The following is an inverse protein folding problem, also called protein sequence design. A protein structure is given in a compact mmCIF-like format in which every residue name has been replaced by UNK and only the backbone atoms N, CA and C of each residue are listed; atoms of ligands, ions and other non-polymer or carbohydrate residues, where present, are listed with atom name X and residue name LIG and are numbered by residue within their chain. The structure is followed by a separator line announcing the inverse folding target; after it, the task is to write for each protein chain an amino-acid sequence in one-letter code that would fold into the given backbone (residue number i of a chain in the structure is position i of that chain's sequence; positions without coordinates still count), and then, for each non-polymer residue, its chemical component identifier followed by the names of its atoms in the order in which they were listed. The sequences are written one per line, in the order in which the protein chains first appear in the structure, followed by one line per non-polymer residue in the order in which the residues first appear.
data_IF_562370957637
#
_entry.id   IF_562370957637
#
_cell.length_a   1.000
_cell.length_b   1.000
_cell.length_c   1.000
_cell.angle_alpha   90.00
_cell.angle_beta   90.00
_cell.angle_gamma   90.00
#
_symmetry.space_group_name_H-M   'P 1'
#
loop_
_entity.id
_entity.type
_entity.pdbx_description
1 polymer ?
#
# COMPACT_ATOMS: atom_id res chain seq x y z
N UNK A 1 11.89 -11.29 6.12
CA UNK A 1 11.29 -10.15 7.15
C UNK A 1 10.54 -10.41 8.16
N UNK A 2 10.21 -11.65 8.61
CA UNK A 2 9.85 -12.24 9.74
C UNK A 2 11.03 -13.40 9.92
N UNK A 3 11.94 -13.38 11.31
CA UNK A 3 12.78 -14.46 11.34
C UNK A 3 12.03 -15.00 12.74
N UNK A 4 11.81 -16.59 12.44
CA UNK A 4 11.14 -17.29 13.33
C UNK A 4 12.25 -17.75 13.81
N UNK A 5 13.11 -18.16 15.15
CA UNK A 5 13.39 -18.84 15.81
C UNK A 5 12.72 -19.53 16.78
N UNK A 6 12.55 -20.65 17.59
CA UNK A 6 11.92 -21.42 17.93
C UNK A 6 10.76 -20.84 19.20
N UNK A 7 10.93 -20.05 20.02
CA UNK A 7 10.48 -18.73 20.95
C UNK A 7 10.77 -17.63 20.46
N UNK A 8 11.02 -17.03 19.32
CA UNK A 8 10.52 -15.46 19.41
C UNK A 8 10.23 -15.03 17.96
N UNK A 9 9.54 -14.30 17.65
CA UNK A 9 9.35 -13.80 16.00
C UNK A 9 9.69 -12.13 16.06
N UNK A 10 10.93 -12.00 15.24
CA UNK A 10 11.56 -10.66 15.42
C UNK A 10 11.18 -10.27 13.72
N UNK A 11 10.09 -8.86 13.90
CA UNK A 11 9.91 -8.59 12.75
C UNK A 11 10.95 -6.99 12.94
N UNK A 12 11.67 -7.40 11.04
CA UNK A 12 12.57 -6.19 10.84
C UNK A 12 11.85 -5.21 10.40
N UNK A 13 11.26 -4.38 10.93
CA UNK A 13 10.29 -3.12 9.69
C UNK A 13 11.21 -2.33 8.94
N UNK A 14 12.71 -2.18 9.11
CA UNK A 14 13.21 -0.88 8.39
C UNK A 14 13.66 -2.11 6.96
N UNK A 15 13.43 -3.28 6.87
CA UNK A 15 13.70 -3.94 5.31
C UNK A 15 12.57 -4.20 4.65
N UNK A 16 11.29 -3.94 5.28
CA UNK A 16 10.05 -4.43 4.67
C UNK A 16 9.76 -2.85 3.58
N UNK A 17 9.28 -4.01 2.69
CA UNK A 17 8.71 -2.92 1.57
C UNK A 17 10.07 -1.82 0.83
N UNK A 18 10.97 -2.35 1.26
CA UNK A 18 12.37 -1.87 0.22
C UNK A 18 12.84 -2.03 -0.65
N UNK A 19 12.58 -3.59 -1.45
CA UNK A 19 12.79 -3.78 -2.39
C UNK A 19 11.71 -3.60 -3.02
N UNK A 20 11.81 -3.39 -5.01
CA UNK A 20 10.98 -4.01 -5.38
C UNK A 20 11.44 -5.18 -6.57
N UNK A 21 10.85 -6.28 -6.94
CA UNK A 21 11.13 -7.41 -8.19
C UNK A 21 11.23 -6.58 -9.26
N UNK A 22 12.76 -6.96 -10.16
CA UNK A 22 13.07 -6.47 -11.28
C UNK A 22 11.94 -6.36 -12.56
N UNK A 23 11.39 -7.28 -12.79
CA UNK A 23 10.10 -7.29 -13.44
C UNK A 23 9.50 -5.99 -13.36
N UNK A 24 9.23 -5.43 -12.20
CA UNK A 24 8.76 -4.13 -12.57
C UNK A 24 9.29 -2.76 -12.50
N UNK A 25 11.06 -3.37 -13.12
CA UNK A 25 11.17 -1.66 -13.35
C UNK A 25 11.14 -0.69 -14.57
N UNK A 26 9.55 -0.78 -15.18
CA UNK A 26 9.11 -0.16 -16.33
C UNK A 26 8.23 0.51 -15.60
N UNK A 27 7.71 0.71 -14.15
CA UNK A 27 6.73 1.55 -13.62
C UNK A 27 8.00 2.49 -12.93
N UNK A 28 8.24 3.58 -13.12
CA UNK A 28 9.40 4.51 -13.09
C UNK A 28 8.45 5.55 -11.33
N UNK A 29 8.55 4.96 -10.07
CA UNK A 29 7.53 5.42 -8.93
C UNK A 29 8.51 5.55 -7.84
N UNK A 30 8.23 6.87 -7.41
CA UNK A 30 8.89 6.91 -6.11
C UNK A 30 7.83 5.87 -4.72
N UNK A 31 8.38 5.51 -3.54
CA UNK A 31 7.74 4.98 -2.93
C UNK A 31 8.04 5.37 -1.62
N UNK A 32 6.88 5.57 -1.06
CA UNK A 32 6.87 6.52 0.68
C UNK A 32 6.05 5.41 1.49
N UNK A 33 6.71 4.80 2.27
CA UNK A 33 5.78 4.21 3.25
C UNK A 33 5.70 4.66 4.58
N UNK A 34 4.66 5.34 4.66
CA UNK A 34 3.68 5.84 5.88
C UNK A 34 3.73 4.40 7.00
N UNK A 35 4.19 4.86 7.83
CA UNK A 35 3.60 4.26 9.38
C UNK A 35 2.50 5.09 10.19
N UNK A 36 1.30 4.18 9.96
CA UNK A 36 0.57 4.51 11.23
C UNK A 36 0.59 3.28 12.37
N UNK A 37 0.67 4.24 13.83
CA UNK A 37 0.73 3.58 14.54
C UNK A 37 -0.27 4.19 15.77
N UNK A 38 -0.75 3.16 16.36
CA UNK A 38 -2.23 3.71 17.27
C UNK A 38 -1.37 3.60 18.72
N UNK A 39 -0.56 4.09 18.54
CA UNK A 39 0.13 4.50 19.96
C UNK A 39 0.31 6.09 20.77
N UNK A 40 0.59 6.29 21.90
CA UNK A 40 1.40 7.34 22.85
C UNK A 40 2.38 7.34 22.12
N UNK A 41 2.68 8.56 21.86
CA UNK A 41 4.56 9.55 21.10
C UNK A 41 5.28 9.38 22.35
N UNK A 42 4.69 9.32 23.95
CA UNK A 42 5.67 9.09 24.95
C UNK A 42 6.02 7.23 25.16
N UNK A 43 5.22 6.55 24.44
CA UNK A 43 5.67 5.07 24.78
C UNK A 43 6.74 4.43 23.37
N UNK A 44 6.64 5.37 22.59
CA UNK A 44 7.49 4.48 21.08
C UNK A 44 8.06 3.79 21.22
N UNK A 45 9.58 3.71 21.79
CA UNK A 45 10.32 3.01 22.17
C UNK A 45 10.17 1.39 22.77
N UNK A 46 9.12 1.27 23.41
CA UNK A 46 8.42 0.16 24.01
C UNK A 46 7.26 -0.25 23.31
N UNK A 47 6.87 0.58 22.64
CA UNK A 47 5.55 0.39 21.45
C UNK A 47 5.14 -0.58 20.53
N UNK A 48 6.02 -1.08 19.91
CA UNK A 48 6.36 -1.75 18.45
C UNK A 48 5.60 -3.32 18.96
N UNK A 49 6.29 -3.91 19.89
CA UNK A 49 5.94 -5.11 20.59
C UNK A 49 4.49 -5.41 21.02
N UNK A 50 3.73 -4.19 21.86
CA UNK A 50 2.59 -3.63 22.10
C UNK A 50 1.71 -3.39 20.93
N UNK A 51 2.03 -2.88 19.98
CA UNK A 51 1.29 -2.60 18.67
C UNK A 51 1.12 -4.19 18.08
N UNK A 52 2.29 -4.92 18.06
CA UNK A 52 1.83 -6.58 17.32
C UNK A 52 1.13 -6.87 18.15
N UNK A 53 1.27 -7.04 19.56
CA UNK A 53 0.28 -7.90 20.51
C UNK A 53 -1.46 -7.66 20.26
N UNK A 54 -1.46 -5.88 20.34
CA UNK A 54 -2.82 -5.34 20.01
C UNK A 54 -2.94 -6.18 18.40
N UNK A 55 -2.34 -6.10 17.61
CA UNK A 55 -2.83 -6.09 16.17
C UNK A 55 -3.68 -7.96 16.12
N UNK A 56 -2.69 -8.61 17.08
CA UNK A 56 -2.62 -10.22 16.94
C UNK A 56 -3.66 -10.57 18.29
N UNK A 57 -4.93 -9.71 19.06
CA UNK A 57 -5.60 -9.66 19.38
C UNK A 57 -6.86 -9.87 19.10
N UNK A 58 -7.89 -10.46 19.02
CA UNK A 58 -9.27 -11.07 18.22
C UNK A 58 -10.04 -9.53 18.94
N UNK A 59 -9.73 -9.73 20.10
CA UNK A 59 -10.34 -8.23 20.73
C UNK A 59 -10.15 -6.78 20.53
N UNK A 60 -9.04 -6.57 20.31
CA UNK A 60 -8.64 -5.29 20.05
C UNK A 60 -9.18 -4.38 19.04
N UNK A 61 -10.07 -3.82 19.63
CA UNK A 61 -10.55 -2.30 18.60
C UNK A 61 -9.45 -1.58 18.63
N UNK A 62 -8.84 -1.11 17.19
CA UNK A 62 -8.21 0.15 16.61
C UNK A 62 -8.42 1.10 16.65
N UNK A 63 -8.23 1.76 17.32
CA UNK A 63 -8.89 4.09 17.53
C UNK A 63 -8.88 4.09 16.62
N UNK A 64 -8.28 4.22 15.18
CA UNK A 64 -8.33 4.47 14.04
C UNK A 64 -8.92 3.75 13.23
N UNK A 65 -10.38 4.09 12.71
CA UNK A 65 -11.36 4.01 12.15
C UNK A 65 -10.98 4.16 10.39
N UNK A 66 -10.87 5.50 10.30
CA UNK A 66 -10.20 5.98 9.11
C UNK A 66 -8.90 6.80 9.41
N UNK A 67 -7.91 6.71 8.45
CA UNK A 67 -6.90 7.55 8.16
C UNK A 67 -7.09 7.93 6.07
N UNK A 68 -7.16 9.10 6.32
CA UNK A 68 -6.61 9.78 4.63
C UNK A 68 -5.70 10.76 4.19
N UNK A 69 -5.46 10.88 3.23
CA UNK A 69 -4.03 11.66 3.03
C UNK A 69 -5.08 12.82 1.91
N UNK A 70 -4.77 14.11 1.88
CA UNK A 70 -5.39 14.76 1.17
C UNK A 70 -4.08 14.68 -0.43
N UNK A 71 -4.70 14.21 -1.83
CA UNK A 71 -3.68 14.61 -2.56
C UNK A 71 -3.77 15.89 -3.02
N UNK A 72 -2.86 16.44 -3.01
CA UNK A 72 -2.88 17.52 -4.18
C UNK A 72 -3.27 17.98 -5.76
N UNK A 73 -4.12 19.10 -5.59
CA UNK A 73 -5.07 18.89 -7.03
C UNK A 73 -4.40 18.89 -8.16
N UNK A 74 -3.29 19.67 -8.58
CA UNK A 74 -2.13 19.43 -9.90
C UNK A 74 -1.99 18.02 -9.85
N UNK A 75 -1.38 17.46 -8.43
CA UNK A 75 -0.88 15.98 -9.26
C UNK A 75 -1.93 15.00 -9.16
N UNK A 76 -2.92 15.35 -8.42
CA UNK A 76 -4.61 14.45 -8.86
C UNK A 76 -4.77 14.39 -10.37
N UNK A 77 -5.07 15.82 -11.28
CA UNK A 77 -5.22 15.76 -12.22
C UNK A 77 -4.13 15.98 -13.38
N UNK A 78 -2.80 15.37 -13.07
CA UNK A 78 -2.03 14.67 -13.81
C UNK A 78 -1.72 13.02 -13.52
N UNK A 79 -2.78 12.83 -12.51
CA UNK A 79 -2.86 11.26 -12.51
C UNK A 79 -2.55 10.36 -13.28
N UNK A 80 -1.46 9.39 -13.41
CA UNK A 80 -1.82 8.29 -14.21
C UNK A 80 -2.05 6.77 -13.66
N UNK A 81 -2.87 6.10 -13.96
CA UNK A 81 -2.72 4.54 -13.31
C UNK A 81 -2.51 3.31 -14.33
N UNK A 82 -1.82 2.66 -13.88
CA UNK A 82 -1.41 1.24 -14.89
C UNK A 82 -1.93 0.47 -14.12
N UNK A 83 -2.90 -0.61 -15.07
CA UNK A 83 -3.43 -1.51 -14.62
C UNK A 83 -2.93 -2.24 -14.13
N UNK A 84 -3.56 -3.56 -13.74
CA UNK A 84 -2.65 -4.96 -13.42
C UNK A 84 -2.70 -5.96 -14.79
N UNK A 85 -1.58 -6.56 -14.81
CA UNK A 85 -1.55 -7.08 -15.93
C UNK A 85 -2.60 -8.00 -15.83
N UNK A 86 -3.24 -8.28 -15.31
CA UNK A 86 -4.46 -9.38 -14.96
C UNK A 86 -5.68 -8.96 -14.72
N UNK A 87 -5.73 -7.79 -15.04
CA UNK A 87 -7.04 -7.63 -14.75
C UNK A 87 -8.53 -7.79 -15.75
N UNK A 88 -9.05 -7.90 -14.73
CA UNK A 88 -10.64 -8.70 -15.70
C UNK A 88 -11.44 -7.47 -16.51
N UNK A 89 -12.40 -7.56 -17.49
CA UNK A 89 -12.79 -6.42 -17.93
C UNK A 89 -13.63 -5.63 -17.34
N UNK A 90 -14.58 -6.29 -16.07
CA UNK A 90 -15.30 -5.56 -15.26
C UNK A 90 -14.38 -4.89 -14.49
N UNK A 91 -13.39 -5.50 -13.75
CA UNK A 91 -12.54 -3.84 -13.11
C UNK A 91 -11.76 -3.18 -14.37
N UNK A 92 -11.54 -3.28 -15.23
CA UNK A 92 -11.43 -2.40 -16.25
C UNK A 92 -12.49 -0.80 -16.49
N UNK A 93 -13.86 -1.56 -16.23
CA UNK A 93 -15.06 -1.33 -16.46
C UNK A 93 -15.13 0.19 -15.24
N UNK A 94 -14.88 -0.52 -14.17
CA UNK A 94 -14.83 0.39 -12.56
C UNK A 94 -13.54 1.38 -12.81
N UNK A 95 -12.54 1.33 -13.15
CA UNK A 95 -11.74 2.04 -13.28
C UNK A 95 -11.89 3.26 -14.51
N UNK A 96 -12.94 2.82 -15.47
CA UNK A 96 -13.04 4.27 -16.58
C UNK A 96 -14.46 4.99 -15.93
N UNK A 97 -15.21 3.64 -15.06
CA UNK A 97 -15.88 4.60 -14.24
C UNK A 97 -15.76 5.71 -12.97
N UNK A 98 -14.54 5.40 -12.65
CA UNK A 98 -14.17 6.45 -11.69
C UNK A 98 -13.23 7.75 -12.26
N UNK A 99 -12.77 7.35 -13.63
CA UNK A 99 -11.67 8.20 -14.35
C UNK A 99 -13.24 9.03 -14.59
N UNK A 100 -14.23 8.71 -14.81
CA UNK A 100 -15.16 10.03 -15.89
C UNK A 100 -16.20 10.66 -14.39
N UNK A 101 -15.78 9.71 -13.39
CA UNK A 101 -16.59 10.59 -12.02
C UNK A 101 -16.18 11.69 -11.32
N UNK A 102 -14.69 10.83 -11.29
CA UNK A 102 -13.70 11.74 -10.52
C UNK A 102 -12.61 12.79 -11.20
N UNK A 103 -12.24 12.12 -12.12
CA UNK A 103 -11.09 12.37 -12.43
C UNK A 103 -10.83 12.22 -13.87
N UNK A 104 -11.29 12.93 -14.60
CA UNK A 104 -11.22 13.38 -15.96
C UNK A 104 -10.34 13.28 -17.06
N UNK A 105 -9.26 14.21 -16.15
CA UNK A 105 -7.85 14.36 -17.04
C UNK A 105 -6.91 12.85 -16.85
N UNK A 106 -7.16 11.97 -15.89
CA UNK A 106 -6.36 10.83 -15.38
C UNK A 106 -6.06 10.19 -16.55
N UNK A 107 -5.22 9.32 -17.03
CA UNK A 107 -4.56 8.59 -17.63
C UNK A 107 -4.45 7.35 -17.62
N UNK A 108 -5.22 5.92 -18.43
CA UNK A 108 -5.00 4.73 -17.74
C UNK A 108 -4.27 3.86 -18.67
N UNK A 109 -3.48 3.29 -17.59
CA UNK A 109 -2.27 2.32 -18.75
C UNK A 109 -2.55 0.82 -18.49
N UNK A 110 -2.01 0.26 -19.79
CA UNK A 110 -1.79 -0.94 -19.74
C UNK A 110 -0.63 -1.43 -19.36
N UNK A 111 -0.57 -2.58 -18.06
CA UNK A 111 0.84 -3.30 -17.77
C UNK A 111 1.93 -3.50 -18.92
N UNK A 112 3.31 -3.27 -18.92
CA UNK A 112 4.19 -4.12 -19.77
C UNK A 112 4.16 -5.25 -19.50
N UNK A 113 3.83 -6.17 -17.77
CA UNK A 113 3.40 -7.09 -17.83
C UNK A 113 2.39 -8.35 -18.61
N UNK A 114 1.47 -7.29 -18.84
CA UNK A 114 0.00 -7.92 -19.25
C UNK A 114 0.17 -8.86 -20.80
N UNK A 115 -0.19 -10.06 -20.38
CA UNK A 115 0.31 -11.53 -21.22
C UNK A 115 1.73 -11.92 -20.76
N UNK A 116 2.19 -11.23 -19.65
CA UNK A 116 4.05 -12.24 -19.61
C UNK A 116 4.16 -12.32 -18.27
N UNK A 117 2.85 -12.88 -17.61
CA UNK A 117 3.08 -13.14 -15.99
C UNK A 117 2.02 -14.98 -16.64
N UNK A 118 2.83 -16.12 -16.19
CA UNK A 118 2.23 -17.42 -16.50
C UNK A 118 1.52 -17.79 -14.99
#
# INVERSE_FOLDING_TARGET
IVQTNSDQEKMVMGKLGKHKNTRWEFQKEFRYVLIVIPTNLKNLANSYEQVYLNMVNPNYINPISLFTLDIDDEAFSEMEVTLSPNISTGNQTIVELMKKSWNPSMIILESDLSGKLR
#
